data_IF_611756537733
#
_entry.id   IF_611756537733
#
_cell.length_a   1.000
_cell.length_b   1.000
_cell.length_c   1.000
_cell.angle_alpha   90.00
_cell.angle_beta   90.00
_cell.angle_gamma   90.00
#
_symmetry.space_group_name_H-M   'P 1'
#
loop_
_entity.id
_entity.type
_entity.pdbx_description
1 polymer ?
#
# COMPACT_ATOMS: atom_id res chain seq x y z
N UNK A 1 -2.63 20.77 27.83
CA UNK A 1 -2.23 21.33 26.22
C UNK A 1 -2.29 20.05 25.48
N UNK A 2 -3.36 19.85 24.89
CA UNK A 2 -3.52 18.50 24.48
C UNK A 2 -3.96 18.65 23.01
N UNK A 3 -2.76 18.52 21.87
CA UNK A 3 -3.04 19.19 20.47
C UNK A 3 -4.16 18.11 19.42
N UNK A 4 -5.35 18.56 19.54
CA UNK A 4 -6.24 18.09 18.44
C UNK A 4 -5.15 17.27 17.16
N UNK A 5 -5.32 16.14 17.13
CA UNK A 5 -4.73 15.71 15.47
C UNK A 5 -5.79 14.90 14.86
N UNK A 6 -6.77 15.26 14.97
CA UNK A 6 -7.94 14.82 14.19
C UNK A 6 -8.68 16.16 13.68
N UNK A 7 -8.18 16.28 12.46
CA UNK A 7 -8.80 16.96 11.30
C UNK A 7 -8.43 17.32 10.00
N UNK A 8 -7.95 16.15 9.33
CA UNK A 8 -7.58 15.70 8.03
C UNK A 8 -9.23 15.07 7.40
N UNK A 9 -10.10 14.05 8.26
CA UNK A 9 -11.10 13.93 7.28
C UNK A 9 -12.40 14.37 6.89
N UNK A 10 -12.48 15.32 8.00
CA UNK A 10 -13.68 16.30 7.89
C UNK A 10 -13.99 17.08 6.60
N UNK A 11 -12.84 17.71 6.36
CA UNK A 11 -12.41 18.49 4.78
C UNK A 11 -12.82 17.82 3.38
N UNK A 12 -12.88 16.53 3.41
CA UNK A 12 -13.18 15.96 2.27
C UNK A 12 -14.69 15.81 2.19
N UNK A 13 -15.36 15.48 3.06
CA UNK A 13 -16.75 15.62 2.66
C UNK A 13 -17.88 16.99 2.33
N UNK A 14 -17.09 18.03 2.47
CA UNK A 14 -17.33 19.32 1.78
C UNK A 14 -16.65 20.15 0.65
N UNK A 15 -16.35 19.07 -0.04
CA UNK A 15 -15.43 19.26 -1.29
C UNK A 15 -16.59 19.22 -2.27
N UNK A 16 -16.21 19.93 -3.51
CA UNK A 16 -16.70 19.73 -4.79
C UNK A 16 -17.02 18.64 -5.28
N UNK A 17 -18.92 17.70 -6.04
CA UNK A 17 -18.29 16.89 -6.45
C UNK A 17 -17.23 16.54 -7.11
N UNK A 18 -16.58 17.44 -8.49
CA UNK A 18 -15.38 17.31 -9.08
C UNK A 18 -14.25 17.19 -8.26
N UNK A 19 -14.20 17.89 -7.47
CA UNK A 19 -12.83 17.36 -6.11
C UNK A 19 -12.82 16.36 -6.14
N UNK A 20 -13.73 15.67 -5.37
CA UNK A 20 -13.87 14.72 -4.91
C UNK A 20 -13.48 13.57 -5.66
N UNK A 21 -14.33 13.50 -7.20
CA UNK A 21 -13.96 12.65 -8.37
C UNK A 21 -12.36 12.64 -8.55
N UNK A 22 -11.78 14.01 -8.91
CA UNK A 22 -10.44 13.90 -8.96
C UNK A 22 -9.35 13.32 -8.23
N UNK A 23 -9.61 13.15 -7.03
CA UNK A 23 -9.27 12.07 -5.89
C UNK A 23 -8.91 11.19 -6.25
N UNK A 24 -10.72 10.76 -6.27
CA UNK A 24 -10.59 9.25 -6.52
C UNK A 24 -9.97 8.69 -8.14
N UNK A 25 -9.91 9.76 -9.03
CA UNK A 25 -9.18 9.18 -10.56
C UNK A 25 -7.81 8.82 -9.97
N UNK A 26 -7.24 9.55 -9.03
CA UNK A 26 -5.42 9.69 -8.48
C UNK A 26 -5.69 8.47 -7.75
N UNK A 27 -6.37 8.51 -6.85
CA UNK A 27 -6.24 7.32 -5.94
C UNK A 27 -6.43 5.99 -6.85
N UNK A 28 -7.26 5.74 -7.56
CA UNK A 28 -7.39 4.55 -8.59
C UNK A 28 -6.24 4.39 -9.20
N UNK A 29 -5.78 5.76 -9.85
CA UNK A 29 -4.28 5.36 -10.68
C UNK A 29 -3.48 4.90 -9.99
N UNK A 30 -3.20 5.40 -8.48
CA UNK A 30 -2.18 4.82 -7.91
C UNK A 30 -2.19 3.28 -7.41
N UNK A 31 -3.64 3.06 -7.43
CA UNK A 31 -3.62 1.38 -7.20
C UNK A 31 -3.86 0.83 -8.14
N UNK A 32 -3.57 1.00 -9.39
CA UNK A 32 -3.29 0.66 -10.00
C UNK A 32 -1.67 0.28 -10.63
N UNK A 33 -1.11 1.34 -9.95
CA UNK A 33 0.36 1.54 -10.43
C UNK A 33 0.67 0.18 -9.65
N UNK A 34 0.23 0.01 -8.40
CA UNK A 34 0.30 -0.52 -6.79
C UNK A 34 0.18 -2.30 -7.94
N UNK A 35 -1.30 -2.31 -8.27
CA UNK A 35 -1.28 -3.73 -8.82
C UNK A 35 -0.47 -3.99 -9.69
N UNK A 36 0.24 -3.25 -10.54
CA UNK A 36 1.24 -3.35 -11.76
C UNK A 36 2.54 -3.48 -11.73
N UNK A 37 3.22 -3.29 -10.23
CA UNK A 37 4.24 -3.27 -9.95
C UNK A 37 4.25 -4.81 -9.35
N UNK A 38 3.14 -5.46 -8.10
CA UNK A 38 2.82 -6.82 -7.67
C UNK A 38 3.01 -7.79 -8.60
N UNK A 39 1.79 -7.69 -9.82
CA UNK A 39 1.67 -8.87 -10.78
C UNK A 39 2.66 -8.89 -11.58
N UNK A 40 3.63 -8.02 -11.96
CA UNK A 40 5.33 -8.38 -12.81
C UNK A 40 6.40 -8.33 -11.50
N UNK A 41 5.98 -8.80 -10.54
CA UNK A 41 7.15 -8.36 -9.39
C UNK A 41 8.13 -7.98 -9.51
N UNK A 42 8.06 -6.27 -9.58
CA UNK A 42 8.97 -5.33 -9.86
C UNK A 42 9.22 -5.23 -8.39
N UNK A 43 10.42 -4.53 -8.05
CA UNK A 43 10.93 -4.30 -6.67
C UNK A 43 11.77 -2.47 -6.89
N UNK A 44 10.51 -1.72 -6.01
CA UNK A 44 11.12 -0.89 -5.72
C UNK A 44 11.61 -0.33 -4.28
N UNK A 45 11.92 1.10 -4.79
CA UNK A 45 12.68 1.68 -3.44
C UNK A 45 11.40 1.70 -2.45
N UNK A 46 12.35 2.38 -0.86
CA UNK A 46 11.36 3.31 -0.11
C UNK A 46 11.12 4.40 -0.28
N UNK A 47 11.62 5.17 -0.97
CA UNK A 47 10.80 6.71 -1.10
C UNK A 47 10.37 6.57 -2.75
N UNK A 48 10.15 5.42 -3.49
CA UNK A 48 8.87 5.36 -4.64
C UNK A 48 7.70 4.63 -3.89
N UNK A 49 8.06 3.04 -2.90
CA UNK A 49 6.98 2.88 -1.97
C UNK A 49 6.07 4.23 -1.48
N UNK A 50 6.87 5.07 -0.58
CA UNK A 50 6.63 6.12 0.34
C UNK A 50 5.64 7.23 -0.98
N UNK A 51 5.89 7.25 -1.74
CA UNK A 51 5.17 8.56 -2.80
C UNK A 51 4.07 7.26 -3.46
N UNK A 52 4.25 6.46 -3.90
CA UNK A 52 2.85 5.40 -4.07
C UNK A 52 2.19 5.34 -2.99
N UNK A 53 2.24 5.38 -1.29
CA UNK A 53 1.80 4.70 -0.28
C UNK A 53 1.24 6.69 0.39
N UNK A 54 1.87 7.55 -0.80
CA UNK A 54 1.53 9.14 0.30
C UNK A 54 1.88 9.22 1.60
N UNK A 55 3.05 8.67 2.25
CA UNK A 55 3.38 8.67 3.42
C UNK A 55 5.27 9.00 3.38
N UNK A 56 5.73 9.34 4.55
CA UNK A 56 7.34 9.32 4.43
C UNK A 56 7.94 8.25 4.73
N UNK A 57 8.94 7.98 3.44
CA UNK A 57 10.15 6.76 3.32
C UNK A 57 10.35 6.36 4.85
N UNK A 58 10.39 7.33 5.96
CA UNK A 58 10.80 6.79 7.37
C UNK A 58 9.81 6.36 7.83
N UNK A 59 8.47 5.73 7.64
CA UNK A 59 7.15 5.73 8.08
C UNK A 59 7.13 4.19 7.61
N UNK A 60 7.92 4.20 6.43
CA UNK A 60 7.90 2.41 5.36
C UNK A 60 9.02 1.99 6.10
N UNK A 61 10.23 2.34 6.13
CA UNK A 61 11.03 1.62 6.45
C UNK A 61 10.90 1.17 8.57
N UNK A 62 10.20 1.75 9.35
CA UNK A 62 9.99 1.87 11.19
C UNK A 62 8.75 0.59 10.47
N UNK A 63 8.25 -0.04 9.86
CA UNK A 63 6.96 -0.94 10.21
C UNK A 63 7.34 -2.61 10.20
N UNK A 64 8.87 -2.28 9.73
CA UNK A 64 9.06 -3.55 10.14
C UNK A 64 9.61 -4.17 8.60
N UNK A 65 9.71 -5.66 8.57
CA UNK A 65 10.32 -6.44 7.20
C UNK A 65 8.96 -6.63 6.17
N UNK A 66 7.91 -7.15 6.63
CA UNK A 66 6.67 -7.38 6.08
C UNK A 66 5.64 -6.86 6.66
N UNK A 67 4.59 -6.22 5.93
CA UNK A 67 3.43 -5.42 6.63
C UNK A 67 2.34 -5.63 5.14
N UNK A 68 0.68 -5.84 5.34
CA UNK A 68 -0.53 -5.89 4.89
C UNK A 68 -0.60 -4.32 4.19
N UNK A 69 -0.56 -4.09 3.02
CA UNK A 69 -1.09 -2.23 3.12
C UNK A 69 -2.19 -3.08 2.00
N UNK A 70 -3.92 -2.54 2.15
CA UNK A 70 -5.05 -2.09 1.28
C UNK A 70 -4.78 -3.55 0.99
N UNK A 71 -4.38 -4.20 -0.48
CA UNK A 71 -4.99 -4.94 -1.01
C UNK A 71 -3.46 -5.82 -1.36
N UNK A 72 -2.60 -5.49 -1.03
CA UNK A 72 -0.74 -6.33 -0.89
C UNK A 72 -0.32 -6.27 0.45
N UNK A 73 0.73 -7.12 -0.08
CA UNK A 73 1.60 -7.33 1.08
C UNK A 73 2.85 -6.62 1.09
N UNK A 74 3.36 -5.89 1.54
CA UNK A 74 4.98 -5.22 1.72
C UNK A 74 5.88 -6.33 1.51
N UNK A 75 6.75 -6.79 1.12
CA UNK A 75 7.94 -7.50 1.82
C UNK A 75 9.40 -6.53 1.28
N UNK A 76 10.14 -6.51 2.42
CA UNK A 76 11.69 -6.12 2.42
C UNK A 76 12.03 -7.19 2.06
N UNK A 77 12.44 -6.78 0.65
CA UNK A 77 13.52 -7.60 -0.23
C UNK A 77 14.95 -8.10 0.19
N UNK A 78 15.75 -6.79 -0.23
CA UNK A 78 17.22 -6.57 0.21
C UNK A 78 17.59 -5.02 0.49
N UNK A 79 18.47 -5.23 1.47
CA UNK A 79 19.43 -3.43 1.00
C UNK A 79 20.15 -3.29 0.72
N UNK A 80 19.88 -2.87 -0.70
CA UNK A 80 21.72 -1.95 -1.69
C UNK A 80 21.66 -0.94 -1.16
N UNK A 81 22.85 -0.35 -0.62
CA UNK A 81 23.57 0.79 -0.28
C UNK A 81 22.67 1.47 0.73
N UNK A 82 22.02 2.67 0.28
CA UNK A 82 21.67 3.63 1.66
C UNK A 82 19.67 3.54 1.00
N UNK A 83 19.81 2.36 0.00
CA UNK A 83 18.22 2.13 -0.39
C UNK A 83 17.87 0.52 0.14
N UNK A 84 16.35 1.16 0.44
CA UNK A 84 16.01 -0.82 0.84
C UNK A 84 14.99 -0.64 -0.20
N UNK A 85 15.00 -2.16 -0.91
CA UNK A 85 14.27 -2.74 -2.10
C UNK A 85 13.33 -3.22 -1.49
N UNK A 86 12.27 -2.73 -1.85
CA UNK A 86 10.58 -3.74 -1.50
C UNK A 86 10.18 -4.12 -2.52
N UNK A 87 8.85 -5.64 -2.03
CA UNK A 87 8.05 -6.06 -3.40
C UNK A 87 7.17 -5.60 -2.64
N UNK A 88 6.06 -5.65 -3.72
CA UNK A 88 4.67 -5.84 -3.38
C UNK A 88 4.24 -6.96 -3.90
N UNK A 89 3.00 -7.88 -3.00
CA UNK A 89 2.52 -9.17 -3.48
C UNK A 89 0.53 -8.98 -3.21
N UNK A 90 0.10 -9.48 -4.51
CA UNK A 90 -1.25 -9.43 -3.95
C UNK A 90 -2.05 -10.48 -2.60
N UNK A 91 -2.57 -9.65 -1.70
CA UNK A 91 -2.98 -10.85 -0.30
C UNK A 91 -3.81 -11.75 -1.13
N UNK A 92 -4.94 -11.45 -1.81
CA UNK A 92 -5.57 -12.59 -2.37
C UNK A 92 -5.19 -13.97 -3.12
N UNK A 93 -3.66 -13.59 -3.86
CA UNK A 93 -2.73 -14.71 -4.02
C UNK A 93 -2.33 -15.43 -3.00
N UNK A 94 -2.08 -14.92 -1.74
CA UNK A 94 -1.08 -15.11 -0.60
C UNK A 94 -2.48 -16.25 -0.12
N UNK A 95 -3.40 -15.55 0.18
CA UNK A 95 -4.61 -16.35 0.89
C UNK A 95 -5.19 -17.81 0.60
N UNK A 96 -5.39 -18.21 -1.19
CA UNK A 96 -5.66 -18.92 -1.97
C UNK A 96 -4.67 -20.23 -1.70
N UNK A 97 -4.01 -20.52 -0.91
CA UNK A 97 -3.23 -21.78 -0.58
C UNK A 97 -3.81 -22.95 0.47
N UNK A 98 -4.93 -21.92 1.12
CA UNK A 98 -5.26 -23.16 2.44
C UNK A 98 -6.92 -23.55 2.62
N UNK A 99 -7.07 -23.79 1.70
CA UNK A 99 -9.01 -24.30 1.64
C UNK A 99 -9.18 -25.57 0.25
N UNK A 100 -8.25 -26.43 0.38
CA UNK A 100 -8.65 -27.44 -0.33
C UNK A 100 -8.03 -28.80 0.76
N UNK A 101 -8.86 -29.51 1.66
CA UNK A 101 -9.07 -31.11 1.51
C UNK A 101 -9.71 -31.26 2.49
N UNK A 102 -10.76 -31.98 2.55
CA UNK A 102 -11.61 -32.57 3.98
C UNK A 102 -13.07 -32.09 4.04
N UNK A 103 -13.90 -32.69 2.59
CA UNK A 103 -15.50 -33.22 3.00
C UNK A 103 -15.08 -34.39 1.81
N UNK A 104 -14.91 -35.09 2.98
CA UNK A 104 -15.06 -36.93 2.55
C UNK A 104 -15.91 -37.55 3.67
N UNK A 105 -17.41 -37.45 3.30
CA UNK A 105 -18.40 -38.73 3.65
C UNK A 105 -18.16 -40.08 4.03
#
# INVERSE_FOLDING_TARGET
MDTTAHSTTESLDNLPREVRVTQLQYLMQTLEIADRIATKGYLITSSELADLMDVNASAVTSRGDNWPWRNWIVSRVRREGNQILWQLERIDLFNGSGEDDGAGE
#
